data_IF_762812609986
#
_entry.id   IF_762812609986
#
_cell.length_a   1.000
_cell.length_b   1.000
_cell.length_c   1.000
_cell.angle_alpha   90.00
_cell.angle_beta   90.00
_cell.angle_gamma   90.00
#
_symmetry.space_group_name_H-M   'P 1'
#
loop_
_entity.id
_entity.type
_entity.pdbx_description
1 polymer ?
#
# COMPACT_ATOMS: atom_id res chain seq x y z
N UNK A 1 3.35 -17.50 15.81
CA UNK A 1 3.44 -17.79 14.72
C UNK A 1 4.23 -18.58 13.90
N UNK A 2 4.40 -19.50 12.99
CA UNK A 2 5.27 -20.12 12.39
C UNK A 2 6.17 -19.47 11.17
N UNK A 3 7.54 -18.96 11.46
CA UNK A 3 8.26 -18.49 10.74
C UNK A 3 8.82 -19.23 9.63
N UNK A 4 8.94 -18.70 9.01
CA UNK A 4 9.87 -19.54 7.45
C UNK A 4 10.89 -18.38 6.98
N UNK A 5 11.42 -19.32 6.57
CA UNK A 5 13.06 -18.62 6.05
C UNK A 5 12.94 -19.38 4.23
N UNK A 6 13.03 -17.67 3.49
CA UNK A 6 13.57 -18.73 2.09
C UNK A 6 14.73 -18.09 1.72
N UNK A 7 15.44 -18.65 1.24
CA UNK A 7 16.94 -18.96 0.53
C UNK A 7 16.95 -19.02 -0.98
N UNK A 8 17.40 -18.31 -1.19
CA UNK A 8 18.56 -18.81 -3.13
C UNK A 8 19.64 -17.53 -3.20
N UNK A 9 19.82 -17.66 -4.01
CA UNK A 9 21.09 -17.40 -5.04
C UNK A 9 21.49 -15.52 -4.52
N UNK A 10 19.94 -15.26 -4.62
CA UNK A 10 20.08 -13.88 -4.77
C UNK A 10 19.74 -13.09 -3.38
N UNK A 11 18.87 -13.62 -2.28
CA UNK A 11 18.64 -12.89 -1.20
C UNK A 11 18.10 -14.04 -0.27
N UNK A 12 18.18 -13.94 0.96
CA UNK A 12 18.16 -14.65 2.29
C UNK A 12 16.64 -13.90 3.17
N UNK A 13 15.78 -14.43 3.70
CA UNK A 13 14.79 -13.81 4.19
C UNK A 13 13.74 -14.34 5.34
N UNK A 14 13.21 -13.92 6.26
CA UNK A 14 12.68 -15.15 7.03
C UNK A 14 11.12 -14.41 6.90
N UNK A 15 10.06 -14.69 7.27
CA UNK A 15 9.04 -13.93 6.98
C UNK A 15 7.93 -15.22 7.90
N UNK A 16 6.78 -14.21 8.57
CA UNK A 16 5.73 -14.77 9.34
C UNK A 16 4.60 -15.72 8.57
N UNK A 17 4.24 -16.26 8.75
CA UNK A 17 2.83 -17.57 8.13
C UNK A 17 1.65 -16.63 8.73
N UNK A 18 0.91 -15.90 8.27
CA UNK A 18 -0.90 -16.11 8.50
C UNK A 18 -1.57 -16.29 7.91
N UNK A 19 -2.50 -17.19 8.48
CA UNK A 19 -3.96 -17.22 7.97
C UNK A 19 -5.35 -17.21 8.36
N UNK A 20 -5.85 -17.02 7.28
CA UNK A 20 -7.29 -16.81 7.67
C UNK A 20 -8.33 -17.52 6.46
N UNK A 21 -9.77 -17.95 7.00
CA UNK A 21 -10.68 -18.41 5.93
C UNK A 21 -10.48 -16.93 4.60
N UNK A 22 -10.62 -17.50 3.51
CA UNK A 22 -10.89 -16.61 2.32
C UNK A 22 -12.15 -17.19 1.53
N UNK A 23 -13.25 -16.80 1.70
CA UNK A 23 -14.58 -16.85 1.05
C UNK A 23 -15.28 -15.23 0.91
N UNK A 24 -16.09 -15.37 -0.30
CA UNK A 24 -16.12 -13.81 -0.93
C UNK A 24 -17.68 -13.25 0.10
N UNK A 25 -18.27 -14.23 1.00
CA UNK A 25 -19.44 -14.35 2.10
C UNK A 25 -18.58 -13.55 3.50
N UNK A 26 -17.35 -14.12 3.55
CA UNK A 26 -16.58 -13.63 4.99
C UNK A 26 -15.78 -12.12 4.47
N UNK A 27 -15.44 -11.79 2.98
CA UNK A 27 -14.91 -10.39 2.29
C UNK A 27 -16.47 -9.39 2.83
N UNK A 28 -17.62 -10.17 2.41
CA UNK A 28 -18.72 -9.10 2.59
C UNK A 28 -18.92 -8.72 3.92
N UNK A 29 -18.98 -9.40 4.98
CA UNK A 29 -18.88 -9.17 6.53
C UNK A 29 -18.31 -8.23 6.65
N UNK A 30 -16.87 -8.34 6.38
CA UNK A 30 -15.86 -7.57 6.73
C UNK A 30 -16.09 -5.81 6.16
N UNK A 31 -16.17 -5.77 5.22
CA UNK A 31 -16.78 -4.85 3.93
C UNK A 31 -17.84 -4.32 4.86
N UNK A 32 -18.77 -4.83 5.50
CA UNK A 32 -19.93 -4.32 5.96
C UNK A 32 -19.46 -3.42 6.89
N UNK A 33 -18.71 -4.28 8.05
CA UNK A 33 -18.23 -4.03 9.51
C UNK A 33 -17.29 -2.30 9.11
N UNK A 34 -16.50 -2.64 8.26
CA UNK A 34 -15.64 -1.56 7.73
C UNK A 34 -16.32 0.00 7.37
N UNK A 35 -17.54 -0.44 6.61
CA UNK A 35 -18.18 0.96 6.20
C UNK A 35 -18.77 1.55 7.24
N UNK A 36 -19.48 0.78 8.23
CA UNK A 36 -19.93 0.59 9.20
C UNK A 36 -19.24 1.63 10.33
N UNK A 37 -17.79 1.72 10.01
CA UNK A 37 -16.95 2.13 11.18
C UNK A 37 -16.58 3.50 10.38
N UNK A 38 -16.66 3.79 9.08
CA UNK A 38 -15.89 4.88 7.97
C UNK A 38 -17.31 5.45 8.16
N UNK A 39 -18.76 5.25 8.04
CA UNK A 39 -19.40 6.34 8.60
C UNK A 39 -19.64 6.84 10.13
N UNK A 40 -19.55 5.96 10.85
CA UNK A 40 -19.18 6.56 12.50
C UNK A 40 -18.05 7.64 12.13
N UNK A 41 -17.14 7.06 11.93
CA UNK A 41 -15.82 8.25 11.47
C UNK A 41 -16.09 9.34 10.86
N UNK A 42 -17.01 9.49 9.78
CA UNK A 42 -17.32 10.75 8.42
C UNK A 42 -18.41 11.15 9.54
N UNK A 43 -19.50 10.41 10.50
CA UNK A 43 -20.37 11.10 10.39
C UNK A 43 -19.85 12.23 12.16
N UNK A 44 -18.99 11.71 12.82
CA UNK A 44 -18.23 12.19 14.10
C UNK A 44 -17.42 13.63 13.34
N UNK A 45 -16.67 13.15 12.77
CA UNK A 45 -15.68 14.44 12.15
C UNK A 45 -16.47 15.57 11.68
N UNK A 46 -17.79 15.15 10.92
CA UNK A 46 -18.13 16.53 9.98
C UNK A 46 -19.19 16.95 11.21
N UNK A 47 -19.90 16.27 12.29
CA UNK A 47 -20.87 17.17 13.14
C UNK A 47 -19.73 17.97 14.26
N UNK A 48 -18.56 17.53 14.32
CA UNK A 48 -17.57 18.28 15.24
C UNK A 48 -16.81 19.53 14.73
N UNK A 49 -16.63 19.40 13.80
CA UNK A 49 -15.76 20.65 12.61
C UNK A 49 -16.61 20.82 11.45
N UNK A 50 -17.65 20.38 10.80
CA UNK A 50 -18.26 20.92 9.85
C UNK A 50 -17.75 19.94 8.71
N UNK A 51 -17.79 20.48 7.33
CA UNK A 51 -17.88 19.56 6.42
C UNK A 51 -16.48 20.67 5.42
N UNK A 52 -16.70 21.79 5.86
CA UNK A 52 -15.56 22.87 4.61
C UNK A 52 -14.08 22.54 4.98
N UNK A 53 -13.55 22.45 6.11
CA UNK A 53 -12.54 21.74 6.01
C UNK A 53 -11.97 21.05 5.42
N UNK A 54 -12.66 20.16 5.18
CA UNK A 54 -13.10 18.38 4.66
C UNK A 54 -12.97 18.86 2.98
N UNK A 55 -13.13 20.02 2.49
CA UNK A 55 -13.53 20.00 1.26
C UNK A 55 -12.82 21.24 0.88
N UNK A 56 -11.63 21.11 0.72
CA UNK A 56 -10.97 22.24 0.27
C UNK A 56 -10.18 21.84 -0.87
N UNK A 57 -9.43 20.64 -1.07
CA UNK A 57 -8.90 20.56 -2.40
C UNK A 57 -10.06 19.16 -3.24
N UNK A 58 -11.21 18.55 -2.29
CA UNK A 58 -12.19 17.39 -2.92
C UNK A 58 -13.15 17.53 -1.87
N UNK A 59 -14.20 16.90 -2.67
CA UNK A 59 -15.26 16.33 -1.80
C UNK A 59 -14.88 15.64 -0.02
N UNK A 60 -15.52 15.96 1.06
CA UNK A 60 -15.19 15.41 2.48
C UNK A 60 -15.71 14.24 2.48
N UNK A 61 -15.92 13.59 1.56
CA UNK A 61 -16.19 12.15 2.16
C UNK A 61 -15.18 11.40 1.16
N UNK A 62 -14.27 11.92 -0.01
CA UNK A 62 -13.46 11.39 -0.06
C UNK A 62 -12.19 11.66 1.14
N UNK A 63 -12.09 13.12 1.04
CA UNK A 63 -10.90 13.04 2.19
C UNK A 63 -10.87 12.59 3.21
N UNK A 64 -12.11 12.57 4.30
CA UNK A 64 -12.45 11.87 5.21
C UNK A 64 -12.09 9.64 4.84
N UNK A 65 -12.39 9.77 3.95
CA UNK A 65 -12.37 8.27 3.55
C UNK A 65 -10.49 8.13 3.61
N UNK A 66 -9.87 9.13 2.82
CA UNK A 66 -8.85 9.04 2.25
C UNK A 66 -7.74 9.23 3.98
N UNK A 67 -7.95 9.72 4.78
CA UNK A 67 -7.92 10.14 5.98
C UNK A 67 -7.75 8.50 6.75
N UNK A 68 -9.11 7.93 7.33
CA UNK A 68 -9.80 6.94 7.80
C UNK A 68 -8.51 5.53 7.10
N UNK A 69 -8.01 5.30 5.63
CA UNK A 69 -7.28 5.05 5.14
C UNK A 69 -5.76 4.90 5.52
N UNK A 70 -5.28 6.38 5.73
CA UNK A 70 -3.87 6.46 5.84
C UNK A 70 -4.13 5.94 7.60
N UNK A 71 -4.97 6.06 8.49
CA UNK A 71 -4.84 5.54 9.51
C UNK A 71 -5.08 4.06 9.48
N UNK A 72 -5.64 3.42 8.84
CA UNK A 72 -5.49 1.72 8.33
C UNK A 72 -4.51 1.23 8.02
N UNK A 73 -3.27 1.74 7.14
CA UNK A 73 -2.26 1.52 6.69
C UNK A 73 -1.51 1.71 8.24
N UNK A 74 -1.28 2.69 8.83
CA UNK A 74 -0.86 2.76 10.06
C UNK A 74 -0.85 1.58 11.20
N UNK A 75 -2.14 1.46 11.21
CA UNK A 75 -2.53 -0.32 11.86
C UNK A 75 -1.78 -1.40 11.19
N UNK A 76 -1.78 -1.57 9.85
CA UNK A 76 -1.21 -2.80 9.49
C UNK A 76 0.26 -2.91 9.44
N UNK A 77 0.85 -1.91 9.69
CA UNK A 77 2.22 -1.32 9.89
C UNK A 77 2.95 -2.34 11.12
N UNK A 78 1.63 -2.53 12.51
CA UNK A 78 2.03 -2.94 13.60
C UNK A 78 1.83 -4.82 13.81
N UNK A 79 2.73 -5.00 14.54
CA UNK A 79 2.80 -6.45 14.51
C UNK A 79 2.05 -7.34 15.53
N UNK A 80 0.95 -6.04 16.38
CA UNK A 80 0.32 -6.79 17.44
C UNK A 80 -1.38 -6.56 16.44
N UNK A 81 -1.25 -6.52 15.75
CA UNK A 81 -2.74 -6.58 14.46
C UNK A 81 -2.50 -7.68 13.59
N UNK A 82 -3.33 -8.74 14.67
CA UNK A 82 -3.40 -9.81 13.69
C UNK A 82 -4.58 -10.62 13.96
N UNK A 83 -5.31 -10.36 14.83
CA UNK A 83 -7.22 -10.79 14.83
C UNK A 83 -7.40 -10.75 13.53
N UNK A 84 -7.66 -10.36 12.62
CA UNK A 84 -8.29 -10.07 11.39
C UNK A 84 -7.18 -9.44 10.12
N UNK A 85 -7.54 -9.70 9.20
CA UNK A 85 -6.78 -9.10 7.57
C UNK A 85 -7.24 -7.49 7.41
N UNK A 86 -8.15 -7.47 7.80
CA UNK A 86 -8.97 -6.34 7.29
C UNK A 86 -9.32 -5.51 8.84
N UNK A 87 -10.25 -5.60 9.67
CA UNK A 87 -10.51 -4.91 10.84
C UNK A 87 -9.43 -4.99 12.28
N UNK A 88 -8.94 -3.84 11.92
CA UNK A 88 -7.91 -3.42 13.15
C UNK A 88 -7.82 -4.06 14.17
N UNK A 89 -6.48 -4.48 14.80
CA UNK A 89 -6.40 -5.11 16.56
C UNK A 89 -5.58 -4.67 17.35
N UNK A 90 -5.21 -5.44 18.37
CA UNK A 90 -4.92 -5.03 19.45
C UNK A 90 -4.12 -3.34 19.77
N UNK A 91 -3.22 -3.05 20.24
CA UNK A 91 -2.66 -1.41 20.68
C UNK A 91 -2.73 -0.53 19.61
N UNK A 92 -4.06 0.36 19.34
CA UNK A 92 -4.05 1.22 18.00
C UNK A 92 -3.27 2.06 18.43
N UNK A 93 -2.76 2.49 17.12
CA UNK A 93 -2.40 4.17 17.01
C UNK A 93 -3.02 4.85 16.68
N UNK A 94 -3.18 5.90 17.40
CA UNK A 94 -4.54 7.00 17.35
C UNK A 94 -3.18 8.42 17.22
N UNK A 95 -2.58 8.31 17.48
CA UNK A 95 -1.42 9.64 17.43
C UNK A 95 -1.25 10.23 15.65
N UNK A 96 -1.09 9.35 15.24
CA UNK A 96 -1.60 9.69 13.49
C UNK A 96 -2.18 10.22 13.27
N UNK A 97 -3.52 9.64 13.23
CA UNK A 97 -5.08 10.35 13.63
C UNK A 97 -4.86 11.53 13.87
N UNK A 98 -4.71 11.99 15.11
CA UNK A 98 -4.95 12.90 16.01
C UNK A 98 -3.78 13.93 15.48
N UNK A 99 -3.02 13.83 15.27
CA UNK A 99 -2.14 14.81 14.35
C UNK A 99 -2.86 15.11 13.02
N UNK A 100 -2.95 14.47 12.63
CA UNK A 100 -3.80 14.48 10.97
C UNK A 100 -4.93 15.62 11.56
N UNK A 101 -5.81 15.70 11.92
CA UNK A 101 -7.30 16.04 12.45
C UNK A 101 -6.88 17.67 13.13
N UNK A 102 -5.61 17.32 13.39
CA UNK A 102 -5.41 19.05 14.59
C UNK A 102 -4.55 19.81 12.84
N UNK A 103 -3.85 19.23 11.83
CA UNK A 103 -3.70 19.69 10.65
C UNK A 103 -4.52 20.31 9.53
N UNK A 104 -5.48 19.33 9.70
CA UNK A 104 -6.94 19.72 9.19
C UNK A 104 -7.81 21.02 9.65
N UNK A 105 -7.35 21.13 10.99
CA UNK A 105 -8.01 22.11 11.35
C UNK A 105 -7.45 23.09 11.52
N UNK A 106 -6.15 23.31 10.46
CA UNK A 106 -5.27 24.43 10.60
C UNK A 106 -6.31 25.89 9.38
N UNK A 107 -7.23 24.83 8.46
CA UNK A 107 -7.86 25.31 8.02
C UNK A 107 -8.93 26.42 8.06
N UNK A 108 -9.60 26.32 9.39
CA UNK A 108 -10.45 26.91 10.34
C UNK A 108 -9.89 28.31 11.15
N UNK A 109 -9.98 29.13 10.44
CA UNK A 109 -9.38 30.30 11.35
C UNK A 109 -10.28 30.68 13.00
N UNK A 110 -11.49 30.55 12.77
CA UNK A 110 -11.90 30.08 13.78
C UNK A 110 -11.75 29.21 15.14
N UNK A 111 -10.95 28.53 14.79
CA UNK A 111 -9.94 27.42 15.60
C UNK A 111 -8.74 27.58 16.27
N UNK A 112 -8.59 28.33 17.32
CA UNK A 112 -7.48 28.53 17.86
C UNK A 112 -6.50 27.77 17.80
N UNK A 113 -5.43 27.43 18.31
CA UNK A 113 -4.19 26.85 18.10
C UNK A 113 -4.51 25.63 19.45
N UNK A 114 -4.31 26.47 20.15
CA UNK A 114 -4.65 25.97 22.06
C UNK A 114 -5.96 25.21 22.07
N UNK A 115 -6.84 25.69 20.93
CA UNK A 115 -8.16 24.48 21.26
C UNK A 115 -8.12 23.19 19.85
N UNK A 116 -7.14 23.17 19.14
CA UNK A 116 -7.19 22.14 18.66
C UNK A 116 -6.45 20.65 19.12
N UNK A 117 -5.77 20.94 20.15
CA UNK A 117 -5.33 19.47 20.80
C UNK A 117 -6.73 19.05 21.66
N UNK A 118 -7.43 19.75 22.40
CA UNK A 118 -8.53 19.69 22.91
C UNK A 118 -9.51 19.46 22.21
N UNK A 119 -10.45 19.61 21.04
CA UNK A 119 -11.16 19.36 19.88
C UNK A 119 -10.22 17.66 19.70
N UNK A 120 -9.01 17.64 18.68
CA UNK A 120 -8.84 16.65 18.60
C UNK A 120 -8.75 15.24 19.48
N UNK A 121 -8.39 15.69 20.70
CA UNK A 121 -8.42 14.60 21.65
C UNK A 121 -10.19 13.95 22.36
N UNK A 122 -11.14 14.85 21.95
CA UNK A 122 -12.67 14.64 22.40
C UNK A 122 -12.83 14.06 20.64
N UNK A 123 -12.43 14.09 20.03
CA UNK A 123 -13.07 13.39 18.72
C UNK A 123 -12.26 11.95 18.82
N UNK A 124 -11.26 11.90 19.29
CA UNK A 124 -10.27 10.54 19.24
C UNK A 124 -11.20 9.31 20.50
N UNK A 125 -11.98 10.02 21.26
CA UNK A 125 -12.27 9.62 22.30
C UNK A 125 -13.99 9.08 22.00
N UNK A 126 -14.03 10.24 20.89
CA UNK A 126 -15.77 9.71 20.95
C UNK A 126 -16.11 8.78 19.75
N UNK A 127 -14.69 8.88 18.74
CA UNK A 127 -14.61 7.57 17.91
C UNK A 127 -14.22 6.37 18.46
N UNK A 128 -13.80 6.34 19.49
CA UNK A 128 -13.56 4.93 20.29
C UNK A 128 -13.36 3.25 19.34
N UNK A 129 -12.53 3.93 18.47
CA UNK A 129 -11.81 3.21 17.38
C UNK A 129 -11.70 1.57 17.86
N UNK A 130 -10.90 1.41 18.81
CA UNK A 130 -10.53 0.76 19.64
C UNK A 130 -12.12 -0.61 19.94
N UNK A 131 -12.83 -0.03 20.63
CA UNK A 131 -14.30 -1.15 20.65
C UNK A 131 -15.09 -1.03 19.68
N UNK A 132 -14.82 -0.45 18.72
CA UNK A 132 -15.79 -0.47 17.32
C UNK A 132 -15.64 -1.39 16.89
N UNK A 133 -13.96 -1.98 16.27
CA UNK A 133 -13.19 -2.76 15.64
C UNK A 133 -13.21 -3.91 16.37
N UNK A 134 -12.91 -3.79 17.98
CA UNK A 134 -13.34 -5.63 19.05
C UNK A 134 -14.79 -5.81 18.63
N UNK A 135 -15.41 -5.42 19.02
CA UNK A 135 -16.76 -5.69 18.17
C UNK A 135 -17.20 -5.91 17.18
N UNK A 136 -16.40 -5.48 16.13
CA UNK A 136 -16.53 -5.64 14.56
C UNK A 136 -15.64 -7.90 14.30
N UNK A 137 -14.44 -6.98 15.15
CA UNK A 137 -14.08 -8.51 15.15
C UNK A 137 -14.76 -9.91 15.82
N UNK A 138 -15.44 -9.56 17.01
CA UNK A 138 -16.60 -10.55 17.27
C UNK A 138 -17.63 -11.27 16.88
N UNK A 139 -17.93 -10.30 16.40
CA UNK A 139 -19.39 -10.29 14.92
C UNK A 139 -18.65 -11.09 13.57
N UNK A 140 -17.56 -10.67 12.96
CA UNK A 140 -16.61 -11.82 12.14
C UNK A 140 -16.44 -13.43 12.88
N UNK A 141 -16.44 -13.80 14.09
CA UNK A 141 -15.90 -14.74 15.15
C UNK A 141 -17.14 -15.68 14.65
N UNK A 142 -18.44 -14.77 15.59
CA UNK A 142 -19.48 -15.24 15.30
C UNK A 142 -20.19 -15.57 14.25
N UNK A 143 -20.59 -14.54 13.36
CA UNK A 143 -20.63 -15.23 12.00
C UNK A 143 -19.96 -16.53 11.35
N UNK A 144 -18.42 -16.58 11.25
CA UNK A 144 -18.08 -18.09 11.14
C UNK A 144 -18.43 -18.97 11.71
N UNK A 145 -18.80 -18.98 13.31
CA UNK A 145 -19.15 -19.87 13.94
C UNK A 145 -20.97 -20.46 13.68
N UNK A 146 -21.84 -19.49 12.93
CA UNK A 146 -23.02 -19.62 13.09
C UNK A 146 -23.68 -20.92 11.84
N UNK A 147 -24.68 -21.00 12.10
CA UNK A 147 -25.34 -22.78 11.19
C UNK A 147 -25.67 -22.00 9.86
N UNK A 148 -25.88 -20.54 9.94
CA UNK A 148 -26.11 -19.40 8.67
C UNK A 148 -25.20 -19.96 8.02
N UNK A 149 -23.99 -19.50 8.09
CA UNK A 149 -22.69 -19.08 7.54
C UNK A 149 -22.62 -20.50 7.15
N UNK A 150 -22.48 -21.61 7.98
CA UNK A 150 -21.80 -23.49 7.68
C UNK A 150 -23.00 -23.04 6.55
N UNK A 151 -24.68 -22.62 6.47
CA UNK A 151 -25.91 -23.38 5.64
C UNK A 151 -25.19 -22.87 3.73
N UNK A 152 -24.83 -21.39 4.10
CA UNK A 152 -24.53 -20.82 2.63
C UNK A 152 -22.98 -20.53 2.24
N UNK A 153 -22.10 -20.82 3.38
CA UNK A 153 -20.20 -20.52 2.53
C UNK A 153 -20.14 -21.55 1.57
N UNK A 154 -20.84 -22.00 1.06
CA UNK A 154 -20.60 -22.74 -0.33
C UNK A 154 -21.47 -22.31 -1.72
N UNK A 155 -22.44 -21.73 -1.47
CA UNK A 155 -23.37 -21.38 -2.14
C UNK A 155 -23.12 -20.35 -2.60
N UNK A 156 -22.30 -20.11 -3.84
CA UNK A 156 -21.95 -18.75 -4.78
C UNK A 156 -20.85 -19.42 -5.85
N UNK A 157 -20.81 -18.31 -6.72
CA UNK A 157 -20.30 -19.18 -8.19
C UNK A 157 -19.63 -17.71 -8.78
N UNK A 158 -18.10 -17.66 -8.78
CA UNK A 158 -17.06 -16.11 -9.56
C UNK A 158 -17.45 -16.77 -10.57
N UNK A 159 -17.28 -16.09 -11.69
CA UNK A 159 -17.12 -16.41 -12.84
C UNK A 159 -16.31 -14.61 -13.45
N UNK A 160 -15.55 -14.74 -14.79
CA UNK A 160 -15.09 -13.77 -15.59
C UNK A 160 -15.93 -13.65 -17.00
N UNK A 161 -15.60 -12.65 -17.41
CA UNK A 161 -15.82 -12.60 -19.05
C UNK A 161 -14.66 -11.41 -19.58
N UNK A 162 -14.27 -11.41 -20.91
CA UNK A 162 -13.46 -10.14 -21.23
C UNK A 162 -14.26 -8.93 -21.27
N UNK A 163 -13.88 -7.58 -21.18
CA UNK A 163 -14.44 -6.42 -21.63
C UNK A 163 -13.16 -5.54 -22.06
N UNK A 164 -13.74 -5.27 -23.30
CA UNK A 164 -12.38 -4.12 -24.08
C UNK A 164 -12.55 -2.72 -23.58
N UNK A 165 -11.42 -2.24 -23.14
CA UNK A 165 -11.53 -0.66 -22.88
C UNK A 165 -10.31 0.20 -24.23
N UNK A 166 -10.47 0.88 -24.73
CA UNK A 166 -10.09 1.72 -25.51
C UNK A 166 -9.45 2.82 -24.58
N UNK A 167 -7.91 2.45 -24.67
CA UNK A 167 -7.04 3.84 -23.53
C UNK A 167 -7.30 5.16 -24.27
N UNK A 168 -7.00 6.30 -23.39
CA UNK A 168 -7.51 7.51 -24.73
C UNK A 168 -6.17 8.13 -24.91
N UNK A 169 -5.14 7.87 -24.70
CA UNK A 169 -3.82 8.30 -25.06
C UNK A 169 -3.19 7.31 -26.32
N UNK A 170 -3.47 6.44 -26.30
CA UNK A 170 -3.15 5.24 -27.95
C UNK A 170 -4.01 4.42 -28.38
N UNK A 171 -4.06 4.23 -29.65
CA UNK A 171 -5.06 3.31 -29.99
C UNK A 171 -4.65 1.86 -29.55
N UNK A 172 -4.18 1.82 -28.74
CA UNK A 172 -3.64 -0.08 -28.12
C UNK A 172 -5.13 -0.11 -27.19
N UNK A 173 -5.76 -1.38 -27.35
CA UNK A 173 -6.74 -1.98 -26.62
C UNK A 173 -5.87 -2.04 -25.47
N UNK A 174 -6.64 -2.46 -24.59
CA UNK A 174 -6.19 -2.92 -23.06
C UNK A 174 -7.83 -3.97 -22.77
N UNK A 175 -7.34 -5.28 -22.48
CA UNK A 175 -8.47 -6.29 -22.04
C UNK A 175 -8.06 -6.51 -20.72
N UNK A 176 -9.72 -6.01 -20.08
CA UNK A 176 -9.67 -6.75 -18.79
C UNK A 176 -10.65 -7.24 -18.40
N UNK A 177 -10.35 -8.74 -17.77
CA UNK A 177 -11.66 -9.08 -16.98
C UNK A 177 -12.42 -8.22 -15.93
N UNK A 178 -13.61 -8.81 -16.16
CA UNK A 178 -14.94 -8.04 -14.91
C UNK A 178 -15.05 -9.24 -14.24
N UNK A 179 -14.53 -9.44 -12.94
CA UNK A 179 -14.42 -10.35 -12.15
C UNK A 179 -16.49 -10.19 -11.40
N UNK A 180 -17.08 -11.22 -11.71
CA UNK A 180 -18.62 -11.52 -11.09
C UNK A 180 -18.75 -12.17 -9.72
N UNK A 181 -19.67 -11.80 -9.66
CA UNK A 181 -20.14 -12.88 -8.30
C UNK A 181 -21.47 -13.28 -8.21
N UNK A 182 -22.05 -14.71 -8.10
CA UNK A 182 -23.59 -15.05 -7.61
C UNK A 182 -23.47 -15.68 -6.51
N UNK A 183 -24.16 -14.61 -5.61
CA UNK A 183 -24.59 -15.16 -4.49
C UNK A 183 -25.72 -15.58 -4.21
N UNK A 184 -26.04 -17.03 -3.47
CA UNK A 184 -27.32 -17.39 -2.73
C UNK A 184 -28.14 -16.37 -2.36
N UNK A 185 -27.84 -15.25 -1.81
CA UNK A 185 -28.41 -13.87 -0.88
C UNK A 185 -28.03 -13.03 -1.95
N UNK A 186 -29.06 -12.25 -1.65
CA UNK A 186 -29.31 -10.55 -2.54
C UNK A 186 -28.58 -10.14 -1.47
N UNK A 187 -27.57 -9.12 -1.80
CA UNK A 187 -27.00 -7.80 -0.80
C UNK A 187 -27.56 -6.68 -1.47
N UNK A 188 -28.11 -6.02 0.04
CA UNK A 188 -28.87 -5.11 -0.18
C UNK A 188 -28.09 -3.29 0.15
N UNK A 189 -26.56 -3.78 0.47
CA UNK A 189 -26.16 -2.58 0.39
C UNK A 189 -25.62 -2.08 -0.96
N UNK A 190 -26.02 -1.10 -1.34
CA UNK A 190 -25.49 -0.27 -2.06
C UNK A 190 -23.77 0.02 -2.46
N UNK A 191 -23.22 0.56 -1.40
CA UNK A 191 -21.96 0.87 -1.73
C UNK A 191 -21.20 -1.10 -1.69
N UNK A 192 -21.54 -1.52 -1.22
CA UNK A 192 -21.52 -3.21 -1.21
C UNK A 192 -21.59 -3.75 -2.98
N UNK A 193 -22.75 -3.22 -3.06
CA UNK A 193 -23.44 -3.73 -4.68
C UNK A 193 -22.08 -2.96 -5.47
N UNK A 194 -22.39 -1.78 -5.46
CA UNK A 194 -21.49 -0.94 -6.45
C UNK A 194 -19.88 -1.26 -6.22
N UNK A 195 -19.38 -2.10 -5.54
CA UNK A 195 -17.85 -2.14 -5.40
C UNK A 195 -17.85 -3.38 -6.41
N UNK A 196 -18.64 -4.72 -6.10
CA UNK A 196 -19.38 -6.26 -6.64
C UNK A 196 -18.86 -5.86 -8.18
N UNK A 197 -19.79 -4.76 -8.48
CA UNK A 197 -20.27 -4.72 -10.11
C UNK A 197 -18.67 -4.40 -10.76
N UNK A 198 -17.99 -3.57 -10.19
CA UNK A 198 -16.99 -2.84 -10.99
C UNK A 198 -15.64 -3.74 -10.77
N UNK A 199 -15.57 -4.77 -9.92
CA UNK A 199 -14.14 -5.54 -9.54
C UNK A 199 -13.69 -5.65 -10.74
N UNK A 200 -12.38 -5.57 -11.65
CA UNK A 200 -11.93 -5.75 -12.89
C UNK A 200 -10.50 -6.07 -12.19
N UNK A 201 -9.62 -6.56 -13.23
CA UNK A 201 -8.08 -7.09 -13.63
C UNK A 201 -7.86 -6.34 -15.14
N UNK A 202 -6.55 -6.03 -15.45
CA UNK A 202 -6.21 -6.42 -16.83
C UNK A 202 -5.87 -7.91 -17.07
N UNK A 203 -6.10 -8.50 -18.25
CA UNK A 203 -5.78 -9.60 -18.45
C UNK A 203 -4.01 -9.92 -18.11
N UNK A 204 -3.25 -8.82 -18.86
CA UNK A 204 -1.42 -8.81 -18.52
C UNK A 204 -1.42 -9.25 -17.02
N UNK A 205 -2.21 -8.83 -15.97
CA UNK A 205 -1.86 -8.84 -14.20
C UNK A 205 -2.50 -10.42 -13.72
N UNK A 206 -3.81 -10.61 -14.28
CA UNK A 206 -4.58 -11.78 -14.19
C UNK A 206 -3.77 -13.21 -14.74
N UNK A 207 -3.10 -12.98 -16.10
CA UNK A 207 -2.03 -13.93 -16.38
C UNK A 207 -0.83 -14.40 -15.39
N UNK A 208 -0.26 -12.88 -15.17
CA UNK A 208 0.76 -13.16 -14.28
C UNK A 208 0.46 -13.79 -12.86
N UNK A 209 -0.73 -13.52 -12.34
CA UNK A 209 -1.02 -14.19 -11.35
C UNK A 209 -1.40 -15.52 -11.14
N UNK A 210 -2.18 -15.83 -12.07
CA UNK A 210 -2.42 -17.28 -12.63
C UNK A 210 -0.74 -18.14 -12.96
N UNK A 211 0.43 -17.67 -13.71
CA UNK A 211 1.69 -18.15 -14.01
C UNK A 211 2.24 -18.77 -12.45
N UNK A 212 1.89 -17.37 -11.49
CA UNK A 212 2.82 -17.28 -10.39
C UNK A 212 1.41 -18.55 -9.35
N UNK A 213 0.71 -18.61 -9.13
CA UNK A 213 -0.19 -19.59 -8.30
C UNK A 213 -0.26 -20.89 -8.93
N UNK A 214 -0.42 -21.11 -10.34
CA UNK A 214 0.43 -22.54 -10.95
C UNK A 214 1.90 -23.37 -10.37
N UNK A 215 2.50 -21.93 -9.77
CA UNK A 215 3.81 -22.46 -8.95
C UNK A 215 3.81 -22.61 -7.75
N UNK A 216 2.98 -21.84 -7.12
CA UNK A 216 2.42 -21.78 -5.59
C UNK A 216 1.58 -23.11 -4.81
N UNK A 217 0.47 -23.55 -6.22
CA UNK A 217 -0.14 -23.96 -5.43
C UNK A 217 -0.43 -25.34 -5.33
N UNK A 218 1.10 -25.79 -5.26
CA UNK A 218 0.94 -27.14 -4.99
C UNK A 218 1.14 -27.37 -3.33
N UNK A 219 1.70 -26.23 -3.00
CA UNK A 219 2.23 -25.85 -1.44
C UNK A 219 0.60 -25.26 -1.27
N UNK A 220 -0.65 -25.81 -1.32
CA UNK A 220 -1.44 -25.42 -0.50
C UNK A 220 -3.08 -25.92 -0.88
N UNK A 221 -4.11 -25.54 0.22
CA UNK A 221 -5.66 -26.47 -0.47
C UNK A 221 -6.01 -25.93 -1.90
N UNK A 222 -7.18 -26.58 -1.91
CA UNK A 222 -7.90 -26.48 -3.22
C UNK A 222 -8.70 -25.26 -3.62
N UNK A 223 -8.26 -24.00 -3.23
CA UNK A 223 -9.10 -22.88 -3.40
C UNK A 223 -8.85 -22.78 -5.14
N UNK A 224 -10.20 -22.30 -5.48
CA UNK A 224 -10.30 -21.25 -6.65
C UNK A 224 -10.09 -20.51 -7.16
N UNK A 225 -9.18 -20.56 -8.32
CA UNK A 225 -8.14 -18.63 -8.52
C UNK A 225 -8.64 -17.83 -9.04
N UNK A 226 -10.45 -17.77 -9.33
CA UNK A 226 -10.99 -16.95 -10.10
C UNK A 226 -11.53 -16.15 -8.20
N UNK A 227 -12.12 -17.17 -7.61
CA UNK A 227 -12.23 -16.80 -6.47
C UNK A 227 -11.77 -16.22 -5.46
N UNK A 228 -10.37 -16.72 -5.68
CA UNK A 228 -8.60 -15.80 -4.97
C UNK A 228 -8.86 -14.49 -5.53
N UNK A 229 -8.69 -14.54 -6.44
CA UNK A 229 -8.86 -12.80 -7.51
C UNK A 229 -9.95 -11.94 -7.40
N UNK A 230 -10.97 -12.75 -6.97
CA UNK A 230 -11.97 -11.57 -6.47
C UNK A 230 -12.14 -11.30 -5.32
N UNK A 231 -11.55 -12.16 -4.27
CA UNK A 231 -11.22 -11.96 -2.94
C UNK A 231 -9.70 -10.83 -2.75
N UNK A 232 -8.91 -10.93 -3.77
CA UNK A 232 -7.90 -10.03 -3.46
C UNK A 232 -8.68 -8.36 -3.79
N UNK A 233 -8.89 -8.33 -5.06
CA UNK A 233 -9.75 -7.37 -5.34
C UNK A 233 -10.57 -6.77 -4.59
N UNK A 234 -11.33 -7.55 -4.21
CA UNK A 234 -12.01 -6.68 -3.61
C UNK A 234 -11.89 -6.25 -1.69
N UNK A 235 -11.03 -7.05 -1.07
CA UNK A 235 -10.70 -6.28 -0.15
C UNK A 235 -9.21 -5.12 -0.56
N UNK A 236 -8.71 -4.81 -1.06
CA UNK A 236 -7.73 -3.43 -2.07
C UNK A 236 -9.23 -2.14 -2.32
N UNK A 237 -10.15 -2.80 -3.17
CA UNK A 237 -10.86 -2.20 -3.39
C UNK A 237 -11.92 -1.19 -1.95
N UNK A 238 -12.12 -2.26 -1.48
CA UNK A 238 -12.60 -1.92 -0.12
C UNK A 238 -12.28 -1.24 0.71
N UNK A 239 -10.31 -1.11 0.76
CA UNK A 239 -9.37 -0.40 1.46
C UNK A 239 -9.66 1.19 0.89
N UNK A 240 -10.09 1.32 -0.22
CA UNK A 240 -9.98 2.76 -0.78
C UNK A 240 -8.16 3.15 -1.18
N UNK A 241 -7.27 1.68 -1.35
CA UNK A 241 -5.80 2.14 -1.38
C UNK A 241 -5.11 2.73 -2.08
N UNK A 242 -5.54 2.58 -3.79
CA UNK A 242 -5.50 2.83 -4.67
C UNK A 242 -4.49 4.20 -5.20
N UNK A 243 -4.42 5.15 -4.53
CA UNK A 243 -3.76 6.36 -4.58
C UNK A 243 -2.79 6.88 -3.01
N UNK A 244 -1.83 5.69 -2.62
CA UNK A 244 -1.07 5.81 -1.40
C UNK A 244 -0.08 5.32 -1.96
N UNK A 245 0.29 5.08 -2.94
CA UNK A 245 1.79 4.81 -3.34
C UNK A 245 1.93 4.93 -5.00
N UNK A 246 3.10 5.07 -5.82
CA UNK A 246 3.02 5.31 -6.81
C UNK A 246 4.20 3.98 -7.39
N UNK A 247 3.51 3.49 -8.47
CA UNK A 247 3.96 1.98 -8.90
C UNK A 247 5.71 2.73 -9.73
N UNK A 248 7.05 1.82 -9.03
CA UNK A 248 8.12 2.38 -10.27
C UNK A 248 7.25 1.22 -11.24
N UNK A 249 8.25 2.19 -12.98
CA UNK A 249 7.42 1.55 -13.89
C UNK A 249 8.38 0.12 -14.50
N UNK A 250 7.90 -0.99 -15.23
CA UNK A 250 8.33 -1.92 -15.29
C UNK A 250 9.69 -2.18 -16.08
N UNK A 251 9.85 -1.34 -16.91
CA UNK A 251 11.19 -0.90 -17.67
C UNK A 251 12.67 -0.66 -16.57
N UNK A 252 12.37 -0.33 -15.96
CA UNK A 252 13.06 0.24 -14.53
C UNK A 252 13.23 -1.03 -13.80
N UNK A 253 12.14 -0.86 -13.19
CA UNK A 253 12.07 -2.17 -12.63
C UNK A 253 12.89 -3.58 -13.25
N UNK A 254 13.08 -3.80 -14.26
CA UNK A 254 13.18 -4.83 -15.30
C UNK A 254 15.04 -4.24 -15.07
N UNK A 255 15.63 -3.01 -14.88
CA UNK A 255 17.17 -3.02 -15.24
C UNK A 255 17.70 -2.94 -13.97
N UNK A 256 16.96 -2.64 -12.62
CA UNK A 256 17.11 -2.75 -11.46
C UNK A 256 16.95 -4.60 -11.12
N UNK A 257 16.26 -5.20 -11.19
CA UNK A 257 16.84 -6.93 -11.80
C UNK A 257 17.61 -7.28 -12.17
N UNK A 258 17.87 -6.80 -13.09
CA UNK A 258 19.21 -7.40 -14.31
C UNK A 258 20.16 -6.85 -13.81
N UNK A 259 20.94 -5.50 -13.44
CA UNK A 259 21.55 -4.49 -13.42
C UNK A 259 22.12 -4.45 -12.07
N UNK A 260 21.41 -4.50 -11.31
CA UNK A 260 22.03 -4.97 -9.88
C UNK A 260 21.14 -5.62 -8.80
N UNK A 261 20.52 -6.71 -8.96
CA UNK A 261 20.03 -7.49 -8.64
C UNK A 261 19.42 -7.04 -7.41
N UNK A 262 18.02 -6.50 -7.85
CA UNK A 262 16.80 -5.97 -7.22
C UNK A 262 16.10 -7.12 -6.91
N UNK A 263 16.10 -7.86 -5.86
CA UNK A 263 15.14 -8.95 -5.82
C UNK A 263 13.36 -9.20 -5.17
N UNK A 264 13.61 -8.57 -3.92
CA UNK A 264 12.28 -8.38 -3.31
C UNK A 264 11.53 -6.75 -3.49
N UNK A 265 10.10 -6.71 -3.55
CA UNK A 265 9.34 -5.33 -3.23
C UNK A 265 8.83 -5.38 -1.72
N UNK A 266 9.78 -4.64 -1.01
CA UNK A 266 8.71 -4.94 0.32
C UNK A 266 7.27 -4.19 0.32
N UNK A 267 6.91 -3.57 -0.67
CA UNK A 267 5.94 -2.17 -0.48
C UNK A 267 4.95 -2.73 -2.05
N UNK A 268 4.45 -3.91 -1.81
CA UNK A 268 3.79 -4.43 -3.30
C UNK A 268 2.24 -5.32 -3.08
N UNK A 269 1.98 -5.73 -3.84
CA UNK A 269 0.38 -6.04 -3.81
C UNK A 269 0.81 -7.22 -4.87
N UNK A 270 -0.30 -8.32 -5.29
CA UNK A 270 -0.79 -9.09 -6.43
C UNK A 270 -0.88 -8.60 -7.57
N UNK A 271 -1.52 -7.51 -7.54
CA UNK A 271 -2.01 -6.44 -8.73
C UNK A 271 -0.63 -5.47 -9.05
N UNK A 272 0.36 -5.04 -8.29
CA UNK A 272 1.36 -4.24 -8.68
C UNK A 272 2.78 -4.43 -8.88
N UNK A 273 3.30 -6.15 -8.14
CA UNK A 273 4.50 -6.28 -8.09
C UNK A 273 5.02 -7.01 -9.07
N UNK A 274 6.21 -6.13 -9.69
CA UNK A 274 6.82 -6.53 -10.54
C UNK A 274 8.21 -7.81 -10.78
N UNK A 275 8.73 -7.81 -9.12
CA UNK A 275 9.60 -8.92 -9.38
C UNK A 275 9.10 -10.16 -8.45
N UNK A 276 9.58 -11.23 -8.25
CA UNK A 276 8.99 -12.64 -8.55
C UNK A 276 8.59 -12.69 -6.84
N UNK A 277 9.39 -12.04 -5.88
CA UNK A 277 9.25 -12.06 -4.63
C UNK A 277 8.61 -10.24 -3.94
N UNK A 278 7.74 -10.56 -3.16
CA UNK A 278 7.07 -9.50 -2.52
C UNK A 278 6.80 -9.15 -1.41
N UNK A 279 6.53 -8.15 -0.63
CA UNK A 279 5.86 -7.77 0.81
C UNK A 279 4.73 -7.22 0.50
N UNK A 280 3.39 -7.74 1.43
CA UNK A 280 2.12 -7.02 0.62
C UNK A 280 1.41 -7.66 1.82
N UNK A 281 0.20 -6.04 1.76
CA UNK A 281 -0.89 -6.32 3.11
C UNK A 281 -1.73 -7.58 3.66
N UNK A 282 -2.09 -8.24 2.49
CA UNK A 282 -2.73 -9.97 2.85
C UNK A 282 -2.20 -10.97 2.56
N UNK A 283 -1.30 -11.26 3.35
CA UNK A 283 -0.77 -12.57 2.75
C UNK A 283 -0.96 -13.68 2.96
N UNK A 284 -2.52 -13.73 3.66
CA UNK A 284 -3.64 -15.23 3.12
C UNK A 284 -3.51 -15.50 1.98
N UNK A 285 -3.89 -14.26 1.45
CA UNK A 285 -4.31 -14.76 -0.41
C UNK A 285 -3.28 -14.52 -1.07
N UNK A 286 -2.49 -13.62 -0.55
CA UNK A 286 -1.25 -13.21 -1.37
C UNK A 286 -0.29 -14.04 -1.90
N UNK A 287 -0.55 -14.81 -0.40
CA UNK A 287 1.11 -16.16 -0.68
C UNK A 287 0.82 -17.37 -1.43
N UNK A 288 -0.20 -17.30 -2.38
CA UNK A 288 -0.48 -18.17 -3.48
C UNK A 288 0.39 -17.19 -4.75
N UNK A 289 0.36 -15.98 -4.67
CA UNK A 289 1.31 -15.34 -5.43
C UNK A 289 3.14 -15.20 -5.17
N UNK A 290 3.61 -15.57 -3.91
CA UNK A 290 4.45 -15.17 -4.25
C UNK A 290 4.95 -13.90 -2.98
N UNK A 291 3.99 -13.76 -1.91
CA UNK A 291 3.83 -12.54 -1.08
C UNK A 291 4.46 -13.19 0.15
N UNK A 292 5.93 -12.49 1.04
CA UNK A 292 6.49 -12.36 2.29
C UNK A 292 5.48 -11.92 3.00
N UNK A 293 4.45 -11.43 3.07
CA UNK A 293 3.01 -10.57 4.14
C UNK A 293 4.00 -9.23 4.05
N UNK A 294 3.67 -8.92 5.54
CA UNK A 294 4.01 -7.55 5.92
C UNK A 294 5.77 -7.51 5.70
N UNK A 295 5.84 -6.23 5.22
CA UNK A 295 7.53 -6.01 5.76
C UNK A 295 7.78 -5.62 6.86
N UNK A 296 7.01 -4.90 7.93
CA UNK A 296 7.49 -4.96 8.99
C UNK A 296 7.01 -6.27 10.05
N UNK A 297 6.94 -7.60 9.15
CA UNK A 297 7.03 -9.02 9.89
C UNK A 297 8.32 -9.71 9.53
N UNK A 298 8.57 -9.45 8.19
CA UNK A 298 10.02 -9.46 7.76
C UNK A 298 11.86 -10.21 8.65
N UNK A 299 12.50 -10.56 8.56
CA UNK A 299 13.72 -10.21 8.38
C UNK A 299 14.49 -10.45 7.39
N UNK A 300 14.66 -9.49 6.84
CA UNK A 300 15.68 -9.45 5.43
C UNK A 300 17.24 -9.79 6.29
N UNK A 301 17.75 -10.76 5.40
CA UNK A 301 19.14 -11.43 6.23
C UNK A 301 19.98 -10.74 5.03
N UNK A 302 20.21 -11.01 4.03
CA UNK A 302 21.10 -11.10 3.16
C UNK A 302 19.80 -10.55 1.44
N UNK A 303 21.04 -9.30 0.53
CA UNK A 303 20.25 -9.16 -0.84
C UNK A 303 19.66 -7.67 -0.73
N UNK A 304 19.50 -7.97 -2.15
CA UNK A 304 18.88 -6.22 -2.40
C UNK A 304 17.40 -5.67 -2.30
N UNK A 305 16.99 -5.17 -1.62
CA UNK A 305 15.60 -5.19 -1.41
C UNK A 305 15.08 -3.71 -2.02
N UNK A 306 13.73 -3.58 -2.44
CA UNK A 306 13.13 -2.24 -2.93
C UNK A 306 12.32 -1.74 -2.02
N UNK A 307 12.31 -0.24 -1.42
CA UNK A 307 11.53 0.01 -0.63
C UNK A 307 10.91 1.25 -1.06
N UNK A 308 9.62 0.68 -1.16
CA UNK A 308 8.60 1.91 -1.99
C UNK A 308 7.47 2.31 -1.46
N UNK A 309 7.40 2.72 -0.28
CA UNK A 309 6.38 2.77 1.00
C UNK A 309 5.25 3.64 0.43
N UNK A 310 4.02 3.17 1.20
CA UNK A 310 2.99 4.32 0.67
C UNK A 310 3.59 5.67 1.32
N UNK A 311 2.49 6.78 1.02
CA UNK A 311 3.11 8.11 1.10
C UNK A 311 2.53 8.28 2.95
N UNK A 312 3.09 7.76 3.79
CA UNK A 312 2.17 7.96 5.17
C UNK A 312 3.86 8.34 6.02
N UNK A 313 3.77 9.04 6.94
CA UNK A 313 5.06 9.70 7.47
C UNK A 313 5.47 8.20 8.16
N UNK A 314 4.85 8.39 9.05
CA UNK A 314 4.96 7.06 10.14
C UNK A 314 5.25 5.58 9.38
N UNK A 315 4.59 5.38 8.38
CA UNK A 315 5.19 3.94 7.80
C UNK A 315 6.32 4.13 6.95
N UNK A 316 6.88 5.49 6.74
CA UNK A 316 8.07 5.79 6.09
C UNK A 316 9.20 5.54 7.22
N UNK A 317 8.97 5.97 8.00
CA UNK A 317 9.32 6.40 9.30
C UNK A 317 10.39 5.05 10.10
N UNK A 318 8.59 4.53 10.40
CA UNK A 318 9.15 3.00 11.25
C UNK A 318 10.39 2.01 9.94
N UNK A 319 9.51 2.22 9.02
CA UNK A 319 10.63 1.12 7.20
C UNK A 319 11.93 1.38 7.42
N UNK A 320 12.08 2.80 7.33
CA UNK A 320 13.74 3.47 7.38
C UNK A 320 14.30 2.81 8.81
N UNK A 321 13.63 3.16 10.02
CA UNK A 321 14.50 2.93 11.19
C UNK A 321 14.47 0.78 11.14
N UNK A 322 13.65 0.30 10.56
CA UNK A 322 13.59 -1.03 10.42
C UNK A 322 14.88 -0.91 9.58
N UNK A 323 14.89 -0.88 8.56
CA UNK A 323 16.10 -0.47 7.73
C UNK A 323 17.46 -0.52 8.41
N UNK A 324 17.68 0.44 9.02
CA UNK A 324 19.18 0.68 9.55
C UNK A 324 19.40 0.00 10.48
N UNK A 325 18.17 -0.56 11.10
CA UNK A 325 18.77 -1.65 11.92
C UNK A 325 19.07 -3.03 11.72
N UNK A 326 18.24 -3.54 10.38
CA UNK A 326 18.48 -4.77 9.64
C UNK A 326 20.18 -4.47 9.01
N UNK A 327 20.29 -3.57 8.73
CA UNK A 327 22.08 -2.78 8.11
C UNK A 327 22.83 -3.59 8.67
N UNK A 328 22.79 -2.84 10.40
CA UNK A 328 23.85 -2.88 11.49
C UNK A 328 23.82 -4.50 11.93
N UNK A 329 22.59 -5.53 11.78
CA UNK A 329 22.96 -6.49 12.43
C UNK A 329 23.09 -7.31 11.27
N UNK A 330 23.09 -6.87 9.89
CA UNK A 330 23.62 -7.53 8.85
C UNK A 330 24.94 -7.32 9.03
N UNK A 331 25.87 -6.22 8.84
CA UNK A 331 26.89 -5.61 9.00
C UNK A 331 27.93 -6.54 10.15
N UNK A 332 27.48 -6.50 10.88
CA UNK A 332 28.14 -7.58 11.82
C UNK A 332 28.14 -9.20 12.07
N UNK A 333 27.01 -9.61 11.20
CA UNK A 333 26.93 -10.85 10.46
C UNK A 333 27.99 -10.98 9.54
N UNK A 334 28.51 -10.27 8.83
CA UNK A 334 28.99 -10.76 7.45
C UNK A 334 28.10 -10.71 6.22
N UNK A 335 26.59 -10.34 6.34
CA UNK A 335 25.79 -10.98 5.37
C UNK A 335 25.69 -9.42 4.39
N UNK A 336 25.53 -9.94 2.77
CA UNK A 336 25.73 -8.72 2.45
C UNK A 336 23.95 -7.94 2.14
N UNK A 337 23.81 -6.92 2.68
CA UNK A 337 22.34 -6.69 2.70
C UNK A 337 22.25 -4.80 1.96
N UNK A 338 21.03 -4.64 1.58
CA UNK A 338 20.60 -3.15 0.93
C UNK A 338 19.36 -2.99 0.78
N UNK A 339 19.03 -1.83 0.26
CA UNK A 339 17.85 -1.22 0.30
C UNK A 339 17.74 0.12 -0.61
N UNK A 340 17.05 -0.57 -1.88
CA UNK A 340 17.02 0.75 -3.01
C UNK A 340 15.69 1.33 -2.33
N UNK A 341 15.43 2.60 -2.13
CA UNK A 341 14.60 3.47 -1.26
C UNK A 341 13.91 4.52 -2.53
N UNK A 342 12.81 4.42 -2.30
CA UNK A 342 11.88 5.43 -3.52
C UNK A 342 10.70 6.42 -2.11
N UNK A 343 11.25 7.48 -2.11
CA UNK A 343 10.45 8.00 -0.88
C UNK A 343 10.24 9.27 -1.95
N UNK A 344 8.80 10.24 -1.47
CA UNK A 344 8.65 11.88 -1.59
C UNK A 344 9.44 12.51 -1.30
N UNK A 345 10.18 13.57 -1.88
CA UNK A 345 10.49 14.77 -1.14
C UNK A 345 9.37 15.93 -0.56
N UNK A 346 9.62 15.37 1.14
CA UNK A 346 9.13 16.33 1.86
C UNK A 346 9.85 17.35 2.46
N UNK A 347 10.62 17.51 2.63
CA UNK A 347 11.81 18.01 3.39
C UNK A 347 12.10 19.54 2.85
N UNK A 348 12.55 20.66 3.31
CA UNK A 348 12.84 22.06 2.62
C UNK A 348 14.25 22.05 2.27
N UNK A 349 15.24 20.89 2.38
CA UNK A 349 16.16 20.93 1.70
C UNK A 349 16.44 20.48 0.34
N UNK A 350 15.54 19.48 0.09
CA UNK A 350 15.41 18.77 -0.79
C UNK A 350 14.38 19.71 -2.45
N UNK A 351 13.63 20.39 -1.43
CA UNK A 351 12.85 21.01 -2.15
C UNK A 351 13.52 22.26 -2.74
N UNK A 352 14.35 22.66 -1.52
CA UNK A 352 15.04 23.93 -1.87
C UNK A 352 15.71 23.82 -3.27
N UNK A 353 16.57 22.44 -3.54
CA UNK A 353 17.41 22.11 -4.43
C UNK A 353 16.95 21.65 -5.77
N UNK A 354 15.32 21.48 -5.45
CA UNK A 354 14.26 20.92 -6.74
C UNK A 354 13.96 22.57 -7.59
N UNK A 355 13.89 23.16 -6.58
CA UNK A 355 13.49 24.86 -7.66
C UNK A 355 14.58 25.45 -7.75
N UNK A 356 16.17 25.23 -7.30
CA UNK A 356 17.14 25.98 -7.82
C UNK A 356 17.71 25.12 -9.27
N UNK A 357 17.96 23.94 -8.97
CA UNK A 357 18.40 23.39 -10.08
C UNK A 357 17.20 22.44 -11.13
N UNK A 358 15.91 22.79 -11.15
CA UNK A 358 14.90 21.87 -11.84
C UNK A 358 13.92 23.22 -12.24
N UNK A 359 13.77 24.04 -12.08
CA UNK A 359 12.97 25.42 -11.98
C UNK A 359 11.10 24.50 -11.41
N UNK A 360 11.60 23.83 -10.17
CA UNK A 360 10.20 22.60 -9.81
C UNK A 360 9.44 23.98 -9.04
N UNK A 361 8.67 24.74 -9.80
CA UNK A 361 7.78 25.38 -8.62
C UNK A 361 6.98 24.53 -8.00
N UNK A 362 6.36 24.35 -6.76
CA UNK A 362 4.93 23.75 -6.17
C UNK A 362 3.85 24.58 -7.30
N UNK A 363 2.99 23.31 -7.82
CA UNK A 363 2.08 23.92 -8.54
C UNK A 363 0.92 24.67 -7.57
N UNK A 364 0.42 25.95 -8.48
CA UNK A 364 -0.31 27.01 -7.86
C UNK A 364 -1.55 26.30 -6.21
N UNK A 365 -1.47 25.36 -6.84
CA UNK A 365 -2.56 24.53 -5.71
C UNK A 365 -1.92 23.23 -4.57
N UNK A 366 -0.79 23.65 -4.31
CA UNK A 366 -0.43 22.35 -3.24
C UNK A 366 0.38 23.21 -2.48
N UNK A 367 -0.49 23.47 -1.32
CA UNK A 367 -0.38 23.73 0.09
C UNK A 367 0.51 21.72 0.54
N UNK A 368 2.21 22.01 0.24
CA UNK A 368 2.57 20.86 0.85
C UNK A 368 3.33 21.75 1.91
N UNK A 369 2.84 21.15 3.03
CA UNK A 369 3.46 21.64 4.56
C UNK A 369 5.33 20.90 4.48
N UNK A 370 5.85 21.36 4.08
CA UNK A 370 7.43 20.86 3.60
C UNK A 370 7.90 20.87 5.74
N UNK A 371 8.12 20.09 6.52
CA UNK A 371 8.23 20.37 8.05
C UNK A 371 9.59 19.31 7.75
N UNK A 372 10.54 19.27 9.16
CA UNK A 372 10.78 18.47 9.79
C UNK A 372 11.04 16.55 8.97
N UNK A 373 11.39 16.45 8.22
CA UNK A 373 11.15 14.84 7.71
C UNK A 373 11.69 13.90 8.07
N UNK A 374 11.75 13.33 9.35
CA UNK A 374 12.66 12.54 10.36
C UNK A 374 12.97 11.44 9.61
N UNK A 375 12.16 10.59 8.14
CA UNK A 375 12.67 9.75 7.54
C UNK A 375 14.07 9.91 6.98
N UNK A 376 14.35 11.34 6.20
CA UNK A 376 15.96 11.75 5.36
C UNK A 376 16.31 11.91 6.57
N UNK A 377 16.40 12.47 7.59
CA UNK A 377 17.41 12.92 8.34
C UNK A 377 18.03 11.72 9.23
N UNK A 378 17.46 10.52 8.80
CA UNK A 378 17.62 9.22 9.73
C UNK A 378 18.46 8.65 8.20
N UNK A 379 17.99 8.87 6.84
CA UNK A 379 18.73 8.37 6.33
C UNK A 379 20.57 9.30 5.77
N UNK A 380 20.32 10.42 5.52
CA UNK A 380 21.69 11.26 5.93
C UNK A 380 22.46 10.80 6.69
N UNK A 381 22.15 10.76 7.94
CA UNK A 381 23.09 10.03 9.19
C UNK A 381 23.40 8.64 9.59
N UNK A 382 22.97 8.31 8.66
CA UNK A 382 23.07 7.01 8.39
C UNK A 382 24.40 6.51 7.46
N UNK A 383 25.19 5.77 8.56
CA UNK A 383 26.79 5.64 7.58
C UNK A 383 26.51 4.59 6.25
N UNK A 384 25.44 3.69 6.06
CA UNK A 384 25.00 2.80 5.02
C UNK A 384 24.68 4.02 4.17
N UNK A 385 23.90 5.04 3.85
CA UNK A 385 23.90 6.08 3.10
C UNK A 385 25.23 5.87 1.72
N UNK A 386 24.86 5.20 0.49
CA UNK A 386 25.90 4.68 -0.73
C UNK A 386 25.13 6.29 -1.87
N UNK A 387 24.43 6.12 -2.01
CA UNK A 387 23.49 6.95 -3.09
C UNK A 387 22.49 7.71 -2.69
N UNK A 388 22.34 8.93 -2.78
CA UNK A 388 21.06 10.08 -2.97
C UNK A 388 20.76 10.55 -3.97
N UNK A 389 19.85 10.46 -4.95
CA UNK A 389 19.26 11.10 -5.83
C UNK A 389 18.34 12.16 -6.43
N UNK A 390 18.13 12.87 -6.84
CA UNK A 390 17.07 13.83 -6.52
C UNK A 390 16.23 13.65 -8.04
N UNK A 391 15.09 13.25 -8.38
CA UNK A 391 14.35 13.03 -9.54
C UNK A 391 12.99 13.83 -9.49
N UNK A 392 12.92 14.96 -10.16
CA UNK A 392 12.07 15.53 -10.84
C UNK A 392 10.92 15.37 -11.15
N UNK A 393 9.37 15.91 -11.19
CA UNK A 393 8.44 15.07 -10.99
C UNK A 393 7.90 14.84 -12.16
N UNK A 394 8.26 15.60 -13.23
CA UNK A 394 8.14 15.47 -14.46
C UNK A 394 9.11 14.49 -15.36
N UNK A 395 10.40 14.17 -14.25
CA UNK A 395 10.93 13.22 -15.24
C UNK A 395 10.53 11.85 -14.69
N UNK A 396 9.88 11.65 -13.77
CA UNK A 396 8.97 10.09 -13.50
C UNK A 396 7.73 10.04 -13.68
N UNK A 397 7.92 8.72 -14.11
CA UNK A 397 6.33 7.96 -15.16
C UNK A 397 6.44 6.93 -14.14
N UNK A 398 4.98 6.58 -13.93
CA UNK A 398 4.33 5.48 -13.31
C UNK A 398 3.22 4.82 -13.99
N UNK A 399 3.02 3.79 -13.51
CA UNK A 399 2.25 3.01 -13.78
C UNK A 399 0.66 2.98 -12.76
N UNK A 400 -0.29 3.47 -13.49
CA UNK A 400 -1.15 3.00 -13.18
C UNK A 400 -2.28 1.66 -13.31
N UNK A 401 -1.77 0.46 -12.20
CA UNK A 401 -1.90 -1.13 -12.51
C UNK A 401 -3.75 -0.92 -12.78
N UNK A 402 -4.43 -0.06 -12.26
CA UNK A 402 -6.16 -0.52 -12.10
C UNK A 402 -6.60 -0.08 -13.10
N UNK A 403 -5.93 1.12 -13.95
CA UNK A 403 -6.44 0.99 -15.36
C UNK A 403 -5.43 0.89 -16.57
N UNK A 404 -3.97 0.27 -16.20
CA UNK A 404 -3.53 0.08 -17.35
C UNK A 404 -2.75 1.37 -18.10
N UNK A 405 -2.61 2.40 -17.45
CA UNK A 405 -2.04 3.60 -17.78
C UNK A 405 -1.24 4.36 -17.17
N UNK A 406 0.35 4.46 -18.23
CA UNK A 406 1.44 4.87 -18.28
C UNK A 406 1.24 6.82 -17.47
N UNK A 407 1.21 7.20 -16.20
CA UNK A 407 1.20 8.51 -16.21
C UNK A 407 2.72 9.14 -15.99
N UNK A 408 3.07 10.23 -17.04
CA UNK A 408 4.28 10.35 -17.06
C UNK A 408 4.89 11.50 -16.49
N UNK A 409 4.27 11.98 -15.63
CA UNK A 409 5.06 12.81 -14.16
C UNK A 409 3.51 12.40 -12.87
N UNK A 410 4.59 12.16 -11.52
CA UNK A 410 4.01 11.96 -10.60
C UNK A 410 3.39 13.35 -9.73
N UNK A 411 2.92 13.35 -8.44
CA UNK A 411 2.53 14.22 -8.29
C UNK A 411 3.24 14.97 -7.45
N UNK A 412 4.78 14.54 -6.60
CA UNK A 412 6.05 14.93 -6.20
C UNK A 412 7.28 14.64 -6.67
N UNK A 413 8.11 15.42 -6.33
CA UNK A 413 9.51 14.90 -6.76
C UNK A 413 9.84 13.97 -5.92
N UNK A 414 10.92 12.92 -6.09
CA UNK A 414 11.32 11.94 -5.88
C UNK A 414 12.58 11.69 -5.26
N UNK A 415 13.32 11.48 -4.25
CA UNK A 415 14.02 10.61 -3.56
C UNK A 415 14.70 9.27 -3.95
N UNK A 416 15.80 8.92 -4.99
CA UNK A 416 15.67 7.58 -5.16
C UNK A 416 17.27 7.26 -4.69
N UNK A 417 17.56 6.16 -3.29
CA UNK A 417 18.71 6.61 -2.29
C UNK A 417 18.62 5.45 -2.18
N UNK A 418 20.01 4.99 -2.39
CA UNK A 418 20.16 3.23 -2.24
C UNK A 418 21.15 3.53 -0.87
N UNK A 419 20.97 2.61 -0.07
CA UNK A 419 21.70 1.97 1.34
C UNK A 419 22.00 0.79 1.26
N UNK A 420 23.46 0.40 1.82
CA UNK A 420 23.85 -1.01 1.73
C UNK A 420 24.99 -0.49 2.85
N UNK A 421 25.01 -2.02 3.31
CA UNK A 421 26.28 -2.07 4.28
C UNK A 421 27.37 -2.66 3.48
N UNK A 422 28.98 -3.08 4.38
CA UNK A 422 29.98 -2.66 3.42
C UNK A 422 30.17 -3.88 2.59
N UNK A 423 29.19 -5.10 2.95
CA UNK A 423 29.48 -6.40 2.32
C UNK A 423 28.69 -6.32 1.13
N UNK A 424 27.61 -5.71 0.69
CA UNK A 424 26.86 -5.52 -0.56
C UNK A 424 27.63 -4.56 -1.71
N UNK A 425 28.28 -5.10 -2.41
CA UNK A 425 29.08 -4.34 -3.52
C UNK A 425 27.95 -4.35 -4.62
N UNK A 426 27.57 -3.29 -5.38
CA UNK A 426 27.21 -2.92 -6.69
C UNK A 426 26.99 -2.02 -7.44
N UNK A 427 27.54 -2.09 -8.48
CA UNK A 427 27.56 -1.01 -9.53
C UNK A 427 26.52 0.18 -9.08
N UNK A 428 27.30 1.27 -8.58
CA UNK A 428 26.47 2.79 -8.33
C UNK A 428 26.21 3.28 -9.67
N UNK A 429 26.71 3.21 -10.88
CA UNK A 429 26.47 4.20 -12.00
C UNK A 429 25.02 3.46 -12.72
N UNK A 430 24.16 2.64 -12.04
CA UNK A 430 23.02 1.97 -13.14
C UNK A 430 22.26 3.17 -12.06
N UNK A 431 22.42 3.37 -10.60
CA UNK A 431 21.54 3.96 -10.12
C UNK A 431 21.22 5.93 -10.29
N UNK A 432 22.79 5.77 -10.40
CA UNK A 432 22.96 7.20 -10.60
C UNK A 432 22.65 8.00 -11.76
N UNK A 433 22.41 7.15 -13.08
CA UNK A 433 22.30 7.48 -14.60
C UNK A 433 20.86 6.85 -15.14
N UNK A 434 20.15 5.96 -14.39
CA UNK A 434 19.18 5.53 -14.77
C UNK A 434 17.54 6.56 -15.07
N UNK A 435 17.16 6.51 -16.45
CA UNK A 435 16.15 7.02 -16.79
C UNK A 435 14.66 6.45 -15.76
N UNK A 436 13.91 7.60 -15.49
CA UNK A 436 12.41 7.18 -14.94
C UNK A 436 11.41 7.51 -15.43
N UNK A 437 11.66 8.21 -16.90
CA UNK A 437 10.90 8.17 -17.72
C UNK A 437 10.47 7.21 -18.56
N UNK A 438 9.04 7.27 -19.02
CA UNK A 438 8.72 5.78 -19.52
C UNK A 438 8.77 7.28 -21.46
N UNK A 439 10.09 6.21 -21.95
CA UNK A 439 10.00 6.76 -23.41
C UNK A 439 9.43 5.49 -24.39
N UNK A 440 7.95 6.10 -24.55
CA UNK A 440 6.88 5.67 -25.29
C UNK A 440 8.22 5.54 -26.61
N UNK A 441 8.54 4.24 -26.90
CA UNK A 441 9.05 3.58 -28.22
C UNK A 441 7.98 4.15 -29.62
N UNK A 442 8.88 4.92 -30.09
CA UNK A 442 8.16 5.82 -31.60
C UNK A 442 8.54 4.33 -32.16
N UNK A 443 7.63 3.23 -32.42
CA UNK A 443 7.53 2.53 -33.52
C UNK A 443 7.19 3.68 -34.87
N UNK A 444 8.81 4.28 -35.54
CA UNK A 444 8.10 4.35 -37.07
C UNK A 444 7.94 3.35 -37.78
#
# INVERSE_FOLDING_TARGET
MEKKTIKNDFFECQYKIRNFDINPYIEIKRSQILFRILNKFILILTHKLGVEIFSIKKNYIRTLTNIFSSWLFVQYSREDNTSDPIIPSGKMNMATLKMTIIDMMKFDFSISKENREVIANEIIEQLNMKEECDLGINEIKDYLSSTYYNSIKNKFNVYKYIKLKKTKKKENHIDFFQMKIQLYEKITDENICKIIRNIKISQNVYNKLKAKFNIYQSSFKNIDFDTLIWCLLYRYITLGSHNHQLAVIPNVMQKFKEKINLNVEVFASGVNHYLDHYCSLFYDIEKYFGSLGSFFDIVPISGLFGFNPPYENFIMEKGTEKIIKHLEESEKEGNPLGFLITIPIWDIEGKKIMEENYNSKPGKNMSIDYAEYKTITLINNSPFLRVKRLIPKNDFSYLDYFNMIYKDKTIQNTYVILMTNKHLNLDLDIIKNISFKHVSENHN
#
